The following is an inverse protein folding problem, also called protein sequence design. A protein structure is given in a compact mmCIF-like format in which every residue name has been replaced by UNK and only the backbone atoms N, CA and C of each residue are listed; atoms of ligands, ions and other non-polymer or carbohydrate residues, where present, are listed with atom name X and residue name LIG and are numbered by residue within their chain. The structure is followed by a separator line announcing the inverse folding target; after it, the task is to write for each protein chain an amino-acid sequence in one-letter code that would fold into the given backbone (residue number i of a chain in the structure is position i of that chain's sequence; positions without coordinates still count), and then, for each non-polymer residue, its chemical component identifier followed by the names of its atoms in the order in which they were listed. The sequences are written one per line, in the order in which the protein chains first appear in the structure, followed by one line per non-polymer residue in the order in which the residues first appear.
data_IF_360782764486
#
_entry.id   IF_360782764486
#
_cell.length_a   1.000
_cell.length_b   1.000
_cell.length_c   1.000
_cell.angle_alpha   90.00
_cell.angle_beta   90.00
_cell.angle_gamma   90.00
#
_symmetry.space_group_name_H-M   'P 1'
#
loop_
_entity.id
_entity.type
_entity.pdbx_description
1 polymer ?
#
# COMPACT_ATOMS: atom_id res chain seq x y z
N UNK A 1 -29.94 -0.77 18.87
CA UNK A 1 -29.60 -0.61 17.56
C UNK A 1 -28.64 0.91 17.31
N UNK A 2 -28.51 1.91 18.73
CA UNK A 2 -27.82 2.85 17.82
C UNK A 2 -26.23 2.58 18.18
N UNK A 3 -25.86 1.48 18.95
CA UNK A 3 -24.29 1.18 18.94
C UNK A 3 -23.52 0.78 17.83
N UNK A 4 -24.94 0.03 17.22
CA UNK A 4 -23.97 -0.84 15.59
C UNK A 4 -23.44 0.65 14.61
N UNK A 5 -24.33 1.46 14.33
CA UNK A 5 -24.26 2.27 13.14
C UNK A 5 -23.21 3.81 14.08
N UNK A 6 -22.87 4.10 15.39
CA UNK A 6 -21.95 4.78 15.65
C UNK A 6 -20.81 3.94 15.26
N UNK A 7 -20.32 2.40 15.69
CA UNK A 7 -19.35 2.01 15.33
C UNK A 7 -18.91 1.72 13.83
N UNK A 8 -20.00 1.83 13.02
CA UNK A 8 -19.43 1.68 11.65
C UNK A 8 -19.14 2.59 11.26
N UNK A 9 -19.41 3.89 11.43
CA UNK A 9 -19.62 5.21 11.32
C UNK A 9 -17.56 6.00 11.65
N UNK A 10 -17.50 5.13 12.63
CA UNK A 10 -16.30 5.45 13.17
C UNK A 10 -14.88 4.59 12.65
N UNK A 11 -15.38 3.34 12.35
CA UNK A 11 -14.39 2.45 10.88
C UNK A 11 -14.96 2.99 9.77
N UNK A 12 -15.47 4.09 9.44
CA UNK A 12 -15.31 4.39 7.67
C UNK A 12 -14.82 5.46 7.68
N UNK A 13 -14.35 6.05 8.94
CA UNK A 13 -13.73 7.01 8.82
C UNK A 13 -12.60 7.48 8.99
N UNK A 14 -11.94 6.15 9.74
CA UNK A 14 -10.90 5.22 9.62
C UNK A 14 -9.84 5.32 7.89
N UNK A 15 -10.76 5.41 7.33
CA UNK A 15 -10.41 5.37 5.46
C UNK A 15 -10.01 6.73 5.24
N UNK A 16 -10.71 8.01 6.05
CA UNK A 16 -10.10 9.41 5.26
C UNK A 16 -8.88 9.70 5.92
N UNK A 17 -7.92 9.96 4.85
CA UNK A 17 -6.63 10.26 5.48
C UNK A 17 -7.02 12.51 5.70
N UNK A 18 -6.31 13.36 6.48
CA UNK A 18 -5.91 14.22 6.79
C UNK A 18 -6.19 14.98 5.53
N UNK A 19 -6.50 16.11 5.22
CA UNK A 19 -7.12 17.09 3.37
C UNK A 19 -5.67 17.35 3.36
N UNK A 20 -4.40 17.39 4.35
CA UNK A 20 -3.50 18.11 4.40
C UNK A 20 -2.06 17.13 3.67
N UNK A 21 -2.58 16.15 3.67
CA UNK A 21 -2.15 14.75 3.06
C UNK A 21 -2.00 14.68 1.37
N UNK A 22 -3.14 15.19 1.42
CA UNK A 22 -3.62 15.24 -0.27
C UNK A 22 -3.20 16.15 -1.20
N UNK A 23 -2.63 14.90 -2.19
CA UNK A 23 -2.05 16.40 -3.48
C UNK A 23 -3.15 15.58 -4.59
N UNK A 24 -4.05 16.25 -5.18
CA UNK A 24 -4.42 15.70 -6.13
C UNK A 24 -5.29 16.50 -7.71
N UNK A 25 -5.34 16.47 -8.52
CA UNK A 25 -5.85 16.83 -9.55
C UNK A 25 -7.31 16.03 -10.37
N UNK A 26 -7.44 16.23 -11.45
CA UNK A 26 -9.00 15.73 -12.07
C UNK A 26 -9.09 14.20 -11.58
N UNK A 27 -7.42 13.28 -12.33
CA UNK A 27 -7.50 12.08 -12.84
C UNK A 27 -6.63 11.46 -11.57
N UNK A 28 -5.80 11.85 -10.82
CA UNK A 28 -5.46 11.54 -9.86
C UNK A 28 -5.02 11.91 -8.26
N UNK A 29 -4.73 11.11 -7.72
CA UNK A 29 -4.88 11.87 -6.18
C UNK A 29 -3.11 10.81 -5.69
N UNK A 30 -2.31 11.94 -4.81
CA UNK A 30 -1.57 11.21 -4.28
C UNK A 30 -1.75 11.51 -2.44
N UNK A 31 -1.87 10.25 -2.07
CA UNK A 31 -1.99 10.62 0.07
C UNK A 31 -0.44 10.33 0.45
N UNK A 32 -0.10 11.60 0.72
CA UNK A 32 0.95 10.92 1.71
C UNK A 32 0.88 10.70 3.10
N UNK A 33 0.83 9.37 3.62
CA UNK A 33 0.34 8.76 4.17
C UNK A 33 1.62 8.89 5.83
N UNK A 34 2.81 8.49 5.12
CA UNK A 34 3.91 8.61 6.53
C UNK A 34 5.25 9.13 5.33
N UNK A 35 6.21 9.79 6.23
CA UNK A 35 7.25 10.43 5.02
C UNK A 35 7.78 9.48 3.99
N UNK A 36 7.09 7.78 4.38
CA UNK A 36 8.02 6.71 4.32
C UNK A 36 7.18 5.90 3.07
N UNK A 37 5.50 5.70 3.52
CA UNK A 37 4.43 5.58 2.83
C UNK A 37 3.28 6.91 2.08
N UNK A 38 3.26 6.46 0.66
CA UNK A 38 2.35 7.05 -0.53
C UNK A 38 1.01 6.25 -0.61
N UNK A 39 0.22 6.28 -1.01
CA UNK A 39 -1.00 5.84 -1.85
C UNK A 39 -1.01 6.55 -2.83
N UNK A 40 -0.99 5.96 -4.36
CA UNK A 40 -0.96 6.02 -5.65
C UNK A 40 -2.34 6.07 -6.15
N UNK A 41 -3.20 6.78 -6.78
CA UNK A 41 -5.14 6.41 -6.97
C UNK A 41 -4.44 7.61 -8.82
N UNK A 42 -4.96 6.58 -9.40
CA UNK A 42 -5.53 7.16 -10.58
C UNK A 42 -6.61 6.26 -11.29
N UNK A 43 -7.59 7.25 -11.84
CA UNK A 43 -8.82 7.44 -12.04
C UNK A 43 -9.17 7.86 -13.45
N UNK A 44 -9.98 7.47 -14.28
CA UNK A 44 -10.24 7.73 -15.75
C UNK A 44 -11.27 9.18 -15.64
N UNK A 45 -12.10 8.59 -14.72
CA UNK A 45 -13.13 9.27 -14.23
C UNK A 45 -13.25 10.41 -12.99
N UNK A 46 -11.96 10.07 -12.62
CA UNK A 46 -11.72 11.33 -11.74
C UNK A 46 -12.71 10.68 -9.79
N UNK A 47 -12.78 9.73 -10.26
CA UNK A 47 -13.69 8.88 -8.71
C UNK A 47 -12.79 8.44 -8.28
N UNK A 48 -12.52 8.52 -6.86
CA UNK A 48 -11.60 7.95 -5.65
C UNK A 48 -12.50 7.22 -4.71
N UNK A 49 -11.97 6.59 -4.10
CA UNK A 49 -12.69 5.84 -2.49
C UNK A 49 -12.07 6.42 -1.58
N UNK A 50 -12.77 6.11 -0.47
CA UNK A 50 -12.30 6.86 0.36
C UNK A 50 -12.44 5.60 1.72
N UNK A 51 -13.70 4.97 1.59
CA UNK A 51 -14.01 3.86 2.43
C UNK A 51 -12.87 2.75 2.54
N UNK A 52 -12.74 2.31 3.83
CA UNK A 52 -11.62 1.14 4.21
C UNK A 52 -11.39 -0.12 3.30
N UNK A 53 -10.67 -0.56 3.17
CA UNK A 53 -10.63 -1.66 2.06
C UNK A 53 -10.43 -2.80 3.12
N UNK A 54 -10.41 -4.04 2.37
CA UNK A 54 -9.86 -5.30 3.10
C UNK A 54 -8.64 -5.60 3.49
N UNK A 55 -7.66 -4.37 2.95
CA UNK A 55 -5.77 -4.37 3.01
C UNK A 55 -6.09 -3.16 3.83
N UNK A 56 -6.54 -1.97 3.83
CA UNK A 56 -5.98 -0.61 4.30
C UNK A 56 -6.99 0.08 5.11
N UNK A 57 -7.15 -0.61 5.95
CA UNK A 57 -8.10 -0.53 7.25
C UNK A 57 -8.12 1.11 7.96
N UNK A 58 -7.04 1.63 8.14
CA UNK A 58 -7.05 3.17 8.45
C UNK A 58 -5.57 3.57 7.49
N UNK A 59 -6.85 4.84 7.39
CA UNK A 59 -5.35 5.95 6.17
C UNK A 59 -5.37 7.31 6.65
N UNK A 60 -5.64 7.25 8.15
CA UNK A 60 -5.47 8.52 9.54
C UNK A 60 -4.39 8.32 10.13
N UNK A 61 -2.83 8.69 9.21
CA UNK A 61 -1.58 8.03 9.62
C UNK A 61 -1.01 9.23 10.45
N UNK A 62 -1.79 10.08 10.80
CA UNK A 62 -1.41 12.12 11.37
C UNK A 62 -0.91 12.88 9.69
N UNK A 63 -0.72 14.24 10.07
CA UNK A 63 -0.57 15.16 9.51
C UNK A 63 1.38 14.91 8.93
N UNK A 64 1.88 15.13 7.78
CA UNK A 64 2.99 14.59 7.06
C UNK A 64 3.64 16.01 6.39
N UNK A 65 4.89 16.56 6.69
CA UNK A 65 5.55 17.36 6.29
C UNK A 65 6.39 16.92 4.73
N UNK A 66 5.81 17.59 3.83
CA UNK A 66 6.37 16.79 2.18
C UNK A 66 5.94 18.34 1.44
N UNK A 67 7.50 18.52 0.48
CA UNK A 67 6.91 19.70 -0.68
C UNK A 67 6.78 18.91 -1.49
N UNK A 68 5.88 19.76 -2.34
CA UNK A 68 5.22 20.31 -3.89
C UNK A 68 5.83 21.28 -4.71
N UNK A 69 6.13 20.34 -5.77
CA UNK A 69 6.28 21.46 -6.87
C UNK A 69 5.68 20.98 -8.53
N UNK A 70 4.98 22.10 -8.47
CA UNK A 70 4.32 21.47 -10.29
C UNK A 70 4.67 22.80 -10.98
N UNK A 71 4.03 21.95 -12.28
CA UNK A 71 3.95 23.08 -13.40
C UNK A 71 2.38 22.70 -14.09
N UNK A 72 2.11 22.97 -15.00
CA UNK A 72 1.08 22.91 -16.06
C UNK A 72 1.32 21.20 -16.58
N UNK A 73 2.20 20.60 -16.63
CA UNK A 73 2.14 19.11 -16.69
C UNK A 73 3.26 18.15 -15.85
N UNK A 74 4.25 18.80 -14.99
CA UNK A 74 4.38 18.15 -14.39
C UNK A 74 4.38 17.86 -12.74
N UNK A 75 3.67 17.31 -12.04
CA UNK A 75 4.00 17.16 -10.28
C UNK A 75 5.12 16.23 -9.92
N UNK A 76 5.59 17.15 -9.05
CA UNK A 76 6.93 16.79 -7.79
C UNK A 76 6.51 16.92 -6.56
N UNK A 77 6.56 15.58 -5.66
CA UNK A 77 6.01 15.53 -4.30
C UNK A 77 7.58 15.06 -3.45
N UNK A 78 8.12 15.42 -2.99
CA UNK A 78 9.54 15.45 -1.82
C UNK A 78 9.23 15.31 -0.57
N UNK A 79 9.21 13.91 0.02
CA UNK A 79 9.70 13.75 1.50
C UNK A 79 10.83 13.90 2.14
N UNK A 80 11.01 12.98 3.50
CA UNK A 80 12.34 12.93 3.93
C UNK A 80 12.50 11.67 3.23
N UNK A 81 12.10 10.90 2.36
CA UNK A 81 12.55 9.34 1.96
C UNK A 81 12.58 9.39 0.65
N UNK A 82 11.69 10.12 0.07
CA UNK A 82 11.53 10.02 -1.57
C UNK A 82 11.24 11.34 -2.25
N UNK A 83 11.34 10.96 -3.58
CA UNK A 83 10.70 12.19 -4.62
C UNK A 83 9.86 11.73 -5.53
N UNK A 84 8.72 11.52 -5.81
CA UNK A 84 7.57 11.04 -6.80
C UNK A 84 7.43 12.39 -7.56
N UNK A 85 7.77 11.67 -9.40
CA UNK A 85 7.52 12.50 -10.42
C UNK A 85 6.32 12.40 -11.08
N UNK A 86 5.52 12.85 -11.61
CA UNK A 86 4.44 12.34 -12.09
C UNK A 86 3.99 13.63 -13.50
N UNK A 87 3.20 12.63 -14.50
CA UNK A 87 2.86 13.41 -15.40
C UNK A 87 1.30 13.78 -15.29
N UNK A 88 0.82 15.20 -15.14
CA UNK A 88 -0.51 15.46 -14.85
C UNK A 88 -1.19 14.66 -15.47
N UNK A 89 -2.67 14.04 -14.85
CA UNK A 89 -3.91 13.22 -15.63
C UNK A 89 -3.48 12.75 -16.59
N UNK A 90 -2.60 11.66 -16.85
CA UNK A 90 -1.60 10.46 -17.49
C UNK A 90 -2.34 8.99 -16.90
N UNK A 91 -2.79 8.41 -17.01
CA UNK A 91 -3.06 6.77 -16.50
C UNK A 91 -0.95 6.56 -16.25
N UNK A 92 -0.91 5.73 -15.46
CA UNK A 92 0.14 4.83 -14.90
C UNK A 92 0.90 3.98 -15.98
N UNK A 93 1.86 4.44 -16.51
CA UNK A 93 2.48 3.80 -17.38
C UNK A 93 3.97 3.19 -17.28
N UNK A 94 3.67 1.89 -17.61
CA UNK A 94 5.02 0.99 -17.20
C UNK A 94 5.84 1.69 -18.14
N UNK A 95 7.25 1.85 -17.62
CA UNK A 95 8.76 2.21 -18.25
C UNK A 95 9.57 2.49 -18.00
N UNK A 96 10.35 1.63 -18.27
CA UNK A 96 11.87 1.92 -18.00
C UNK A 96 12.70 2.58 -18.56
N UNK A 97 12.21 2.77 -19.89
CA UNK A 97 13.30 3.86 -20.79
C UNK A 97 12.75 5.37 -20.50
N UNK A 98 13.96 5.83 -20.65
CA UNK A 98 13.65 7.95 -19.97
C UNK A 98 12.25 7.94 -21.00
N UNK A 99 11.60 8.74 -20.15
CA UNK A 99 10.66 9.00 -20.80
C UNK A 99 9.50 8.60 -21.04
N UNK A 100 9.43 7.79 -21.03
CA UNK A 100 8.14 6.32 -21.35
C UNK A 100 7.27 6.25 -19.97
N UNK A 101 7.66 6.59 -18.97
CA UNK A 101 6.91 6.22 -17.47
C UNK A 101 6.15 7.47 -17.23
N UNK A 102 4.93 7.76 -16.87
CA UNK A 102 4.41 8.76 -16.83
C UNK A 102 4.52 8.83 -14.46
N UNK A 103 4.78 7.92 -13.95
CA UNK A 103 5.35 7.77 -12.48
C UNK A 103 6.37 7.36 -12.19
N UNK A 104 7.03 8.31 -11.42
CA UNK A 104 8.51 7.45 -10.89
C UNK A 104 8.13 7.89 -9.55
N UNK A 105 9.18 7.00 -8.84
CA UNK A 105 9.69 7.19 -6.85
C UNK A 105 10.82 7.10 -6.68
N UNK A 106 11.82 7.88 -6.41
CA UNK A 106 13.04 7.84 -6.52
C UNK A 106 13.23 7.57 -5.36
N UNK A 107 13.81 6.77 -4.45
CA UNK A 107 14.65 7.06 -3.19
C UNK A 107 15.57 7.89 -2.62
N UNK A 108 15.74 9.08 -1.99
CA UNK A 108 16.23 9.96 -1.70
C UNK A 108 17.43 9.06 -1.36
N UNK A 109 18.79 10.03 -1.92
CA UNK A 109 20.30 9.57 -1.99
C UNK A 109 20.85 8.67 -2.05
N UNK A 110 19.52 7.87 -2.99
CA UNK A 110 20.25 7.23 -3.89
C UNK A 110 19.89 6.62 -5.31
N UNK A 111 20.48 5.86 -5.67
CA UNK A 111 19.91 5.79 -7.49
C UNK A 111 18.47 4.68 -7.79
N UNK A 112 18.27 3.98 -6.64
CA UNK A 112 17.12 3.52 -6.57
C UNK A 112 15.70 3.84 -6.94
N UNK A 113 15.15 3.71 -7.94
CA UNK A 113 13.51 4.12 -8.30
C UNK A 113 12.99 2.97 -8.75
N UNK A 114 11.48 3.31 -8.04
CA UNK A 114 10.45 2.23 -8.45
C UNK A 114 9.44 3.53 -9.42
N UNK A 115 8.79 2.50 -10.14
CA UNK A 115 7.80 2.83 -11.39
C UNK A 115 6.97 1.93 -11.38
N UNK A 116 5.81 2.37 -12.14
CA UNK A 116 4.42 1.85 -11.87
C UNK A 116 5.18 0.10 -12.56
N UNK A 117 4.15 -0.78 -12.33
CA UNK A 117 4.11 -2.03 -12.97
C UNK A 117 6.02 -2.38 -12.44
N UNK A 118 6.69 -2.27 -11.37
CA UNK A 118 8.19 -2.52 -11.58
C UNK A 118 8.49 -3.59 -10.86
N UNK A 119 8.97 -4.61 -11.60
CA UNK A 119 8.97 -6.24 -11.13
C UNK A 119 9.29 -6.68 -9.90
N UNK A 120 10.09 -5.70 -8.96
CA UNK A 120 10.54 -5.69 -7.47
C UNK A 120 11.56 -7.36 -7.32
N UNK A 121 12.33 -7.22 -8.48
CA UNK A 121 13.38 -8.57 -8.39
C UNK A 121 14.09 -9.05 -7.81
N UNK A 122 14.23 -7.89 -6.53
CA UNK A 122 14.92 -8.18 -5.44
C UNK A 122 13.96 -8.00 -4.33
N UNK A 123 12.68 -8.74 -4.19
CA UNK A 123 11.59 -8.64 -2.90
C UNK A 123 12.19 -9.78 -2.23
N UNK A 124 12.31 -9.97 -1.14
CA UNK A 124 12.00 -11.08 -0.76
C UNK A 124 11.39 -12.38 -0.39
N UNK A 125 10.51 -11.76 -0.82
CA UNK A 125 8.53 -12.69 -0.99
C UNK A 125 8.19 -13.10 0.18
N UNK A 126 7.03 -13.09 0.08
CA UNK A 126 6.02 -13.72 1.31
C UNK A 126 6.06 -14.84 0.87
N UNK A 127 5.81 -15.93 2.21
CA UNK A 127 5.80 -16.98 2.80
C UNK A 127 3.97 -17.71 1.96
N UNK A 128 4.33 -17.97 1.01
CA UNK A 128 2.63 -19.14 1.23
C UNK A 128 3.18 -20.36 1.34
N UNK A 129 3.02 -21.30 2.47
CA UNK A 129 3.61 -22.12 3.07
C UNK A 129 2.48 -23.07 1.97
N UNK A 130 3.49 -24.17 1.48
CA UNK A 130 2.28 -25.74 0.61
C UNK A 130 3.41 -26.72 1.05
N UNK A 131 3.32 -27.52 2.01
CA UNK A 131 3.78 -28.04 2.49
C UNK A 131 3.82 -29.78 1.65
N UNK A 132 2.45 -29.72 0.77
CA UNK A 132 2.98 -30.73 0.18
C UNK A 132 3.08 -30.63 -1.35
N UNK A 133 3.44 -29.65 -1.82
CA UNK A 133 4.13 -29.14 -2.58
C UNK A 133 5.94 -29.30 -3.07
N UNK A 134 6.26 -30.56 -3.90
CA UNK A 134 7.67 -30.81 -3.88
C UNK A 134 7.92 -30.00 -5.44
N UNK A 135 9.05 -29.50 -5.19
CA UNK A 135 9.58 -28.66 -6.23
C UNK A 135 9.81 -27.08 -5.75
N UNK A 136 10.39 -25.96 -6.92
CA UNK A 136 10.34 -24.91 -7.10
C UNK A 136 9.19 -23.97 -6.50
N UNK A 137 9.34 -23.13 -5.28
CA UNK A 137 7.95 -22.72 -4.94
C UNK A 137 7.89 -20.96 -5.37
N UNK A 138 6.79 -20.35 -6.05
CA UNK A 138 6.83 -19.22 -6.54
C UNK A 138 6.47 -18.22 -5.90
N UNK A 139 7.40 -17.60 -4.70
CA UNK A 139 6.49 -16.69 -4.27
C UNK A 139 5.95 -15.32 -4.25
N UNK A 140 5.11 -15.13 -3.43
CA UNK A 140 4.16 -13.58 -3.99
C UNK A 140 4.90 -12.37 -3.28
N UNK A 141 5.33 -11.46 -3.76
CA UNK A 141 5.52 -10.16 -3.01
C UNK A 141 5.41 -9.98 -1.60
N UNK A 142 6.48 -9.99 -1.23
CA UNK A 142 6.71 -9.41 0.42
C UNK A 142 6.71 -7.92 0.57
N UNK A 143 6.11 -7.07 2.34
CA UNK A 143 6.92 -6.10 2.04
C UNK A 143 7.80 -5.37 2.24
N UNK A 144 9.05 -6.41 2.15
CA UNK A 144 10.70 -6.39 2.36
C UNK A 144 11.46 -6.68 1.14
N UNK A 145 12.02 -5.74 0.81
CA UNK A 145 13.33 -6.11 -0.35
C UNK A 145 14.90 -5.65 -0.42
N UNK A 146 15.69 -5.65 -1.21
CA UNK A 146 16.77 -5.34 -1.28
C UNK A 146 16.91 -3.68 -1.77
N UNK A 147 16.19 -3.26 -2.49
CA UNK A 147 16.12 -1.80 -3.33
C UNK A 147 15.39 -1.05 -2.15
N UNK A 148 15.14 -1.19 -1.41
CA UNK A 148 14.53 -0.70 0.22
C UNK A 148 13.43 -0.04 -0.26
N UNK A 149 12.02 -0.39 -1.16
CA UNK A 149 10.97 -0.03 -1.04
C UNK A 149 9.93 -1.68 -1.61
N UNK A 150 8.59 -1.68 -1.58
CA UNK A 150 7.57 -2.13 -2.03
C UNK A 150 6.15 -1.65 -2.21
N UNK A 151 5.65 -2.21 -3.40
CA UNK A 151 4.38 -2.09 -3.76
C UNK A 151 3.49 -2.67 -3.40
N UNK A 152 2.47 -2.62 -2.84
CA UNK A 152 0.87 -3.40 -2.82
C UNK A 152 0.11 -2.92 -3.07
N UNK A 153 -0.73 -3.30 -4.39
CA UNK A 153 -1.96 -3.28 -5.24
C UNK A 153 -3.49 -3.06 -4.59
N UNK A 154 -3.98 -2.45 -4.41
CA UNK A 154 -5.39 -1.99 -3.92
C UNK A 154 -6.39 -2.21 -4.77
N UNK A 155 -6.23 -2.20 -5.94
CA UNK A 155 -6.77 -1.58 -7.12
C UNK A 155 -8.18 -2.85 -6.97
N UNK A 156 -8.22 -3.68 -6.53
CA UNK A 156 -9.51 -5.11 -6.87
C UNK A 156 -9.61 -5.92 -5.46
N UNK A 157 -9.66 -5.09 -4.40
CA UNK A 157 -9.85 -5.75 -3.15
C UNK A 157 -11.34 -4.90 -2.63
N UNK A 158 -11.85 -6.15 -1.64
CA UNK A 158 -13.42 -5.17 -1.16
C UNK A 158 -13.09 -3.98 -0.25
N UNK A 159 -14.32 -2.84 -0.28
CA UNK A 159 -14.42 -2.45 0.55
C UNK A 159 -15.41 -2.10 1.37
N UNK A 160 -14.79 -1.52 2.58
CA UNK A 160 -15.84 -1.43 3.75
C UNK A 160 -16.92 -0.28 3.16
N UNK A 161 -18.34 -0.88 3.22
CA UNK A 161 -19.46 0.08 3.12
C UNK A 161 -20.78 -0.27 4.29
N UNK A 162 -21.16 0.56 4.34
CA UNK A 162 -22.29 0.04 5.45
C UNK A 162 -22.14 -0.91 6.51
N UNK A 163 -20.89 -1.26 6.96
CA UNK A 163 -20.54 -2.54 7.85
C UNK A 163 -20.34 -3.74 7.27
N UNK A 164 -20.38 -3.47 5.66
CA UNK A 164 -19.98 -4.95 4.97
C UNK A 164 -19.21 -4.74 3.81
N UNK A 165 -17.83 -5.81 3.54
CA UNK A 165 -17.35 -5.83 2.30
C UNK A 165 -18.17 -5.64 0.98
N UNK A 166 -18.01 -4.95 0.21
CA UNK A 166 -18.51 -4.69 -1.34
C UNK A 166 -17.48 -4.74 -2.29
N UNK A 167 -17.33 -5.46 -3.26
CA UNK A 167 -17.01 -5.47 -4.12
C UNK A 167 -16.46 -3.58 -4.78
N UNK A 168 -15.80 -3.53 -5.23
CA UNK A 168 -14.62 -2.29 -5.34
C UNK A 168 -15.35 -1.53 -6.93
N UNK A 169 -15.80 -0.52 -7.41
CA UNK A 169 -15.85 0.04 -8.73
C UNK A 169 -14.91 -0.31 -9.16
N UNK A 170 -15.23 -0.83 -10.24
CA UNK A 170 -13.87 -0.93 -11.58
C UNK A 170 -13.38 0.18 -12.15
N UNK A 171 -12.23 0.15 -12.33
CA UNK A 171 -11.71 1.07 -13.65
C UNK A 171 -10.56 2.05 -13.27
N UNK A 172 -10.37 1.99 -11.81
CA UNK A 172 -9.56 2.34 -11.19
C UNK A 172 -7.84 2.12 -10.93
N UNK A 173 -6.68 2.92 -10.49
CA UNK A 173 -5.78 1.94 -9.70
C UNK A 173 -5.35 2.51 -8.48
N UNK A 174 -5.26 2.07 -7.53
CA UNK A 174 -4.95 2.17 -5.92
C UNK A 174 -3.91 1.18 -5.78
N UNK A 175 -2.55 1.93 -5.66
CA UNK A 175 -1.41 1.00 -4.82
C UNK A 175 -0.57 1.96 -3.37
N UNK A 176 -0.65 1.10 -2.13
CA UNK A 176 0.61 1.90 -1.68
C UNK A 176 1.72 1.40 -1.90
N UNK A 177 2.59 2.13 -2.04
CA UNK A 177 4.18 1.84 -2.11
C UNK A 177 4.91 2.62 -0.90
N UNK A 178 5.62 1.46 -0.54
CA UNK A 178 6.67 2.09 0.36
C UNK A 178 8.22 1.95 0.29
N UNK A 179 8.72 3.51 0.84
CA UNK A 179 10.06 3.70 0.05
C UNK A 179 10.82 4.15 1.44
N UNK A 180 11.39 2.81 1.97
CA UNK A 180 11.69 2.83 3.54
C UNK A 180 13.37 2.45 3.79
N UNK A 181 13.66 2.65 2.35
CA UNK A 181 15.74 2.42 2.38
C UNK A 181 16.00 0.95 3.28
N UNK A 182 16.58 1.15 4.44
CA UNK A 182 16.73 0.27 5.39
C UNK A 182 15.92 -0.12 6.75
N UNK A 183 15.14 1.64 6.54
CA UNK A 183 14.23 1.30 7.78
C UNK A 183 13.16 -0.10 7.81
N UNK A 184 13.57 -0.83 8.23
CA UNK A 184 12.62 -2.26 7.77
C UNK A 184 11.68 -2.40 9.09
N UNK A 185 12.27 -1.65 10.33
CA UNK A 185 11.20 -1.46 11.38
C UNK A 185 9.84 -0.69 11.36
N UNK A 186 10.85 0.84 10.84
CA UNK A 186 9.70 1.85 10.44
C UNK A 186 8.26 1.36 9.13
N UNK A 187 8.95 0.65 8.12
CA UNK A 187 8.25 -0.07 7.72
C UNK A 187 6.97 -0.83 7.76
N UNK A 188 7.67 -1.86 8.68
CA UNK A 188 6.58 -2.52 9.36
C UNK A 188 5.64 -1.90 10.02
N UNK A 189 5.96 -1.12 10.78
CA UNK A 189 4.96 -0.10 11.64
C UNK A 189 3.76 0.66 10.91
N UNK A 190 4.77 1.22 9.83
CA UNK A 190 3.48 1.95 9.00
C UNK A 190 2.70 0.57 8.23
N UNK A 191 3.21 -0.14 8.23
CA UNK A 191 2.04 -1.62 7.54
C UNK A 191 0.98 -1.69 8.18
N UNK A 192 1.25 -1.71 9.78
CA UNK A 192 0.44 -2.36 10.42
C UNK A 192 -0.43 -1.05 11.27
N UNK A 193 0.10 0.57 11.24
CA UNK A 193 -0.46 1.16 11.12
C UNK A 193 -1.74 1.21 10.17
N UNK A 194 -1.50 0.85 8.72
CA UNK A 194 -2.30 1.00 7.45
C UNK A 194 -3.62 -0.08 7.26
N UNK A 195 -2.62 -1.27 7.91
CA UNK A 195 -3.75 -2.47 7.72
C UNK A 195 -4.02 -3.06 8.97
N UNK A 196 -4.00 -2.63 10.25
CA UNK A 196 -4.60 -2.90 11.39
C UNK A 196 -2.82 -4.01 12.52
N UNK A 197 -3.30 -4.02 13.57
CA UNK A 197 -1.98 -5.21 13.86
C UNK A 197 -2.53 -6.43 13.98
N UNK A 198 -1.97 -7.47 13.96
CA UNK A 198 -2.33 -8.76 14.00
C UNK A 198 -3.12 -9.01 15.36
N UNK A 199 -3.99 -9.95 15.43
CA UNK A 199 -4.72 -10.17 16.98
C UNK A 199 -3.74 -10.97 17.61
N UNK A 200 -3.43 -11.18 18.53
CA UNK A 200 -2.42 -11.25 19.73
C UNK A 200 -3.04 -12.74 19.86
N UNK A 201 -1.93 -13.64 19.71
CA UNK A 201 -2.07 -15.07 20.30
C UNK A 201 -2.34 -15.80 21.29
N UNK A 202 -3.85 -16.51 21.90
CA UNK A 202 -3.88 -16.79 22.86
C UNK A 202 -2.30 -17.63 23.37
N UNK A 203 -2.02 -17.13 24.97
CA UNK A 203 -1.19 -17.95 25.60
C UNK A 203 -1.40 -19.36 25.56
N UNK A 204 -2.74 -19.89 25.86
CA UNK A 204 -2.49 -21.51 25.90
C UNK A 204 -2.05 -22.24 23.94
N UNK A 205 -1.92 -21.60 22.89
CA UNK A 205 -1.63 -21.56 21.65
C UNK A 205 -0.09 -21.28 21.35
N UNK A 206 0.71 -20.87 22.93
CA UNK A 206 1.99 -20.30 22.60
C UNK A 206 2.74 -21.71 22.99
N UNK A 207 2.23 -22.84 23.82
CA UNK A 207 2.81 -23.97 24.35
C UNK A 207 3.38 -24.98 22.96
N UNK A 208 4.24 -25.59 23.57
CA UNK A 208 4.39 -27.44 22.35
C UNK A 208 3.78 -27.21 21.60
N UNK A 209 3.65 -27.15 20.28
CA UNK A 209 3.10 -27.91 19.48
C UNK A 209 3.40 -29.33 18.66
N UNK A 210 2.32 -30.57 18.77
CA UNK A 210 2.68 -31.92 18.91
C UNK A 210 1.80 -32.16 17.47
N UNK A 211 2.59 -32.40 16.51
CA UNK A 211 1.80 -32.79 15.01
C UNK A 211 2.22 -34.01 14.83
N UNK A 212 1.72 -35.34 14.14
CA UNK A 212 1.93 -36.62 13.82
C UNK A 212 1.01 -36.36 12.49
N UNK A 213 1.68 -36.33 11.55
CA UNK A 213 1.37 -36.71 9.99
C UNK A 213 0.68 -37.93 9.47
N UNK A 214 1.30 -38.87 10.08
CA UNK A 214 1.33 -40.75 10.14
C UNK A 214 0.18 -41.29 10.39
N UNK A 215 -0.20 -42.16 10.00
CA UNK A 215 -1.74 -42.69 11.31
C UNK A 215 -0.63 -43.70 12.05
N UNK A 216 -1.65 -43.18 12.97
CA UNK A 216 -0.90 -44.42 14.43
C UNK A 216 -1.19 -45.56 14.01
N UNK A 217 -0.31 -46.79 14.12
CA UNK A 217 -0.39 -47.92 13.74
C UNK A 217 -0.58 -48.98 15.07
#
# INVERSE_FOLDING_TARGET
MNNTNNQNQVEEQKGLSPTQNIVKGDKYRFTILTPRLVRLEYNKDGYFIDNPSSLAINRNLGINNYNVTESNILLEIKTQYFTLTYVKNKPFKVGKIAGSSTLKVVLNDTDREWYYDHPEARNFGACTYDLEKEGPLKLDKGLYSLDGFASIDDSNTLILENGSYIKRPEGGTDIYLFMYKRDFGLCLDDYYHLTGYPASIPRYALGPWWYKNDRYT
#
